data_IF_204457127651
#
_entry.id   IF_204457127651
#
_cell.length_a   1.000
_cell.length_b   1.000
_cell.length_c   1.000
_cell.angle_alpha   90.00
_cell.angle_beta   90.00
_cell.angle_gamma   90.00
#
_symmetry.space_group_name_H-M   'P 1'
#
loop_
_entity.id
_entity.type
_entity.pdbx_description
1 polymer ?
#
# COMPACT_ATOMS: atom_id res chain seq x y z
N UNK A 1 24.37 -17.37 4.42
CA UNK A 1 23.59 -17.48 2.68
C UNK A 1 23.17 -16.74 2.95
N UNK A 2 22.60 -15.45 1.92
CA UNK A 2 21.41 -14.62 1.87
C UNK A 2 20.64 -15.64 1.26
N UNK A 3 19.87 -15.76 1.61
CA UNK A 3 18.37 -17.21 0.74
C UNK A 3 17.89 -16.48 -0.36
N UNK A 4 17.51 -16.94 -1.46
CA UNK A 4 17.19 -16.44 -2.59
C UNK A 4 15.81 -16.18 -2.55
N UNK A 5 15.34 -14.95 -3.18
CA UNK A 5 14.27 -14.69 -3.40
C UNK A 5 13.27 -15.79 -3.76
N UNK A 6 13.43 -16.54 -4.87
CA UNK A 6 13.14 -17.65 -5.11
C UNK A 6 12.89 -19.19 -4.38
N UNK A 7 13.58 -19.31 -3.65
CA UNK A 7 13.67 -19.95 -2.07
C UNK A 7 13.19 -19.92 -0.85
N UNK A 8 12.34 -18.56 -0.89
CA UNK A 8 11.81 -17.88 -0.14
C UNK A 8 10.33 -17.92 -0.66
N UNK A 9 9.60 -16.62 -1.66
CA UNK A 9 8.38 -15.96 -2.06
C UNK A 9 7.97 -17.16 -3.02
N UNK A 10 8.66 -17.74 -3.79
CA UNK A 10 8.39 -18.41 -5.36
C UNK A 10 8.49 -19.61 -4.38
N UNK A 11 9.07 -20.17 -3.28
CA UNK A 11 8.74 -21.65 -3.31
C UNK A 11 7.49 -22.45 -3.10
N UNK A 12 7.23 -23.34 -3.59
CA UNK A 12 6.27 -24.03 -3.89
C UNK A 12 5.08 -24.07 -2.92
N UNK A 13 5.61 -24.33 -1.61
CA UNK A 13 4.50 -24.24 -0.45
C UNK A 13 4.29 -23.01 -0.53
N UNK A 14 4.80 -22.10 -0.60
CA UNK A 14 4.25 -20.47 -0.45
C UNK A 14 3.28 -20.15 -1.66
N UNK A 15 3.49 -20.50 -2.48
CA UNK A 15 3.07 -20.11 -4.21
C UNK A 15 1.67 -20.86 -4.35
N UNK A 16 1.37 -22.48 -3.16
CA UNK A 16 0.11 -23.07 -3.65
C UNK A 16 -0.50 -22.54 -1.99
N UNK A 17 -0.03 -21.62 -1.31
CA UNK A 17 -0.83 -21.23 0.09
C UNK A 17 -1.40 -20.40 -0.64
N UNK A 18 -1.03 -19.21 -1.62
CA UNK A 18 -1.17 -17.76 -1.94
C UNK A 18 -2.08 -17.87 -3.14
N UNK A 19 -2.13 -18.93 -3.98
CA UNK A 19 -3.48 -19.51 -4.81
C UNK A 19 -4.52 -19.87 -4.11
N UNK A 20 -4.19 -20.69 -3.22
CA UNK A 20 -5.11 -21.24 -2.03
C UNK A 20 -5.81 -19.98 -1.45
N UNK A 21 -5.31 -19.18 -1.28
CA UNK A 21 -5.69 -17.97 -0.31
C UNK A 21 -6.53 -17.30 -1.32
N UNK A 22 -6.37 -17.23 -2.83
CA UNK A 22 -6.79 -16.60 -3.52
C UNK A 22 -8.02 -16.59 -4.18
N UNK A 23 -8.19 -18.07 -4.29
CA UNK A 23 -9.20 -19.00 -4.27
C UNK A 23 -10.66 -18.93 -3.70
N UNK A 24 -9.55 -19.19 -2.19
CA UNK A 24 -10.95 -19.56 -1.39
C UNK A 24 -11.19 -18.63 -1.04
N UNK A 25 -10.67 -17.55 -0.52
CA UNK A 25 -11.50 -16.48 0.39
C UNK A 25 -12.26 -16.21 -0.51
N UNK A 26 -11.83 -15.30 -1.73
CA UNK A 26 -13.47 -14.41 -2.57
C UNK A 26 -14.39 -16.39 -2.74
N UNK A 27 -14.10 -17.31 -3.10
CA UNK A 27 -14.95 -18.41 -3.54
C UNK A 27 -16.11 -18.44 -1.94
N UNK A 28 -15.71 -18.52 -0.72
CA UNK A 28 -16.43 -18.42 0.30
C UNK A 28 -17.01 -17.55 0.77
N UNK A 29 -16.61 -16.16 0.35
CA UNK A 29 -17.28 -15.35 0.44
C UNK A 29 -18.60 -15.08 -0.42
N UNK A 30 -18.01 -15.47 -2.06
CA UNK A 30 -19.24 -15.55 -2.76
C UNK A 30 -20.33 -16.51 -2.61
N UNK A 31 -20.11 -18.20 -1.76
CA UNK A 31 -21.10 -18.79 -1.26
C UNK A 31 -21.43 -18.28 -0.43
N UNK A 32 -20.96 -17.81 0.98
CA UNK A 32 -21.56 -17.07 1.61
C UNK A 32 -23.04 -16.05 1.44
N UNK A 33 -22.68 -14.69 0.62
CA UNK A 33 -23.19 -14.17 -0.36
C UNK A 33 -24.41 -14.69 -0.97
N UNK A 34 -24.18 -15.62 -1.63
CA UNK A 34 -25.27 -16.21 -2.87
C UNK A 34 -26.37 -17.30 -1.54
N UNK A 35 -26.25 -17.39 -0.30
CA UNK A 35 -27.35 -17.73 1.04
C UNK A 35 -27.67 -16.87 1.23
N UNK A 36 -27.05 -15.36 1.64
CA UNK A 36 -28.19 -14.20 1.83
C UNK A 36 -29.15 -13.59 1.06
N UNK A 37 -30.24 -13.55 1.90
CA UNK A 37 -32.14 -13.24 1.04
C UNK A 37 -31.99 -11.99 1.44
N UNK A 38 -31.35 -11.22 2.42
CA UNK A 38 -31.21 -9.91 2.60
C UNK A 38 -30.96 -9.34 1.29
N UNK A 39 -32.15 -8.58 0.52
CA UNK A 39 -31.81 -7.74 -0.79
C UNK A 39 -30.80 -6.48 -0.57
N UNK A 40 -29.93 -6.68 -1.57
CA UNK A 40 -28.88 -5.35 -1.29
C UNK A 40 -29.18 -4.45 -0.19
N UNK A 41 -28.59 -4.17 0.67
CA UNK A 41 -28.90 -2.58 1.13
C UNK A 41 -28.96 -1.54 0.88
N UNK A 42 -29.91 -0.69 1.03
CA UNK A 42 -29.86 0.49 0.12
C UNK A 42 -28.88 0.97 0.92
N UNK A 43 -27.51 1.27 0.31
CA UNK A 43 -26.68 1.95 0.92
C UNK A 43 -26.73 3.23 0.41
N UNK A 44 -26.61 4.53 1.40
CA UNK A 44 -26.72 5.68 0.97
C UNK A 44 -26.07 6.17 0.22
N UNK A 45 -26.39 6.50 -0.60
CA UNK A 45 -25.38 6.93 -1.60
C UNK A 45 -24.08 7.70 -1.12
N UNK A 46 -23.31 7.54 -2.29
CA UNK A 46 -21.75 7.68 -1.54
C UNK A 46 -21.33 9.33 -1.90
N UNK A 47 -21.81 10.03 -0.90
CA UNK A 47 -21.68 11.58 -1.12
C UNK A 47 -19.99 11.61 -0.85
N UNK A 48 -19.29 11.19 -2.50
CA UNK A 48 -18.42 11.95 -3.09
C UNK A 48 -17.97 12.93 -2.04
N UNK A 49 -17.66 13.48 -0.89
CA UNK A 49 -17.34 14.68 -0.40
C UNK A 49 -16.22 15.12 -1.39
N UNK A 50 -16.08 15.58 -2.26
CA UNK A 50 -15.13 16.62 -2.77
C UNK A 50 -15.24 17.86 -1.47
N UNK A 51 -15.05 17.50 -0.60
CA UNK A 51 -15.01 18.57 0.34
C UNK A 51 -14.44 20.07 -0.31
N UNK A 52 -15.42 21.38 -0.77
CA UNK A 52 -14.55 22.45 -1.34
C UNK A 52 -13.17 22.76 -0.44
N UNK A 53 -11.89 22.76 -1.17
CA UNK A 53 -10.76 22.75 -0.63
C UNK A 53 -11.08 24.71 0.60
N UNK A 54 -10.71 24.18 1.68
CA UNK A 54 -11.21 25.13 2.44
C UNK A 54 -10.46 26.51 2.37
N UNK A 55 -11.28 27.81 1.73
CA UNK A 55 -11.05 28.99 1.20
C UNK A 55 -9.28 29.11 0.66
N UNK A 56 -9.01 30.50 0.49
CA UNK A 56 -7.73 30.40 -0.61
C UNK A 56 -6.45 30.00 0.57
N UNK A 57 -5.54 29.22 -0.10
CA UNK A 57 -4.81 28.21 0.07
C UNK A 57 -3.84 29.76 0.76
N UNK A 58 -3.13 29.73 2.01
CA UNK A 58 -1.80 30.74 2.49
C UNK A 58 -0.89 29.82 2.76
N UNK A 59 0.47 30.59 2.30
CA UNK A 59 1.80 30.48 3.00
C UNK A 59 2.09 29.04 2.40
N UNK A 60 2.34 27.80 2.88
CA UNK A 60 2.91 27.02 2.45
C UNK A 60 1.68 25.74 2.28
N UNK A 61 0.43 26.13 2.35
CA UNK A 61 -0.61 25.13 1.54
C UNK A 61 -0.69 25.50 0.09
N UNK A 62 -0.38 26.20 -0.06
CA UNK A 62 -0.09 26.13 -1.68
C UNK A 62 0.89 25.37 -2.52
N UNK A 63 1.73 24.92 -1.82
CA UNK A 63 2.68 23.81 -1.94
C UNK A 63 1.96 22.51 -1.90
N UNK A 64 1.16 22.31 -0.75
CA UNK A 64 0.81 21.00 -0.47
C UNK A 64 -0.51 21.00 -1.73
N UNK A 65 -1.46 22.10 -1.27
CA UNK A 65 -2.09 21.80 -3.02
C UNK A 65 -2.21 21.66 -4.12
N UNK A 66 -0.17 22.12 -4.57
CA UNK A 66 -0.31 22.20 -6.04
C UNK A 66 0.35 21.02 -6.47
N UNK A 67 -0.47 21.03 -7.70
CA UNK A 67 0.07 19.38 -8.81
C UNK A 67 1.35 19.44 -8.73
N UNK A 68 1.44 20.11 -9.63
CA UNK A 68 3.03 20.13 -9.45
C UNK A 68 4.15 19.87 -8.79
N UNK A 69 4.14 20.52 -7.44
CA UNK A 69 4.78 19.98 -6.57
C UNK A 69 4.90 18.42 -6.19
N UNK A 70 3.59 17.93 -6.49
CA UNK A 70 3.17 16.38 -6.08
C UNK A 70 3.48 15.68 -7.50
N UNK A 71 3.30 15.89 -8.27
CA UNK A 71 4.03 15.27 -9.43
C UNK A 71 5.49 15.23 -9.68
N UNK A 72 6.24 16.58 -9.28
CA UNK A 72 7.68 16.32 -9.02
C UNK A 72 8.55 15.98 -8.06
N UNK A 73 7.24 14.99 -7.17
CA UNK A 73 8.32 14.94 -5.92
C UNK A 73 7.96 13.30 -5.90
N UNK A 74 7.01 12.90 -6.32
CA UNK A 74 6.46 11.20 -6.64
C UNK A 74 7.55 10.75 -7.96
N UNK A 75 6.93 11.98 -9.01
CA UNK A 75 7.70 11.30 -9.85
C UNK A 75 9.47 11.61 -9.97
N UNK A 76 9.92 12.01 -8.90
CA UNK A 76 11.16 12.20 -8.86
C UNK A 76 11.86 10.43 -8.18
N UNK A 77 10.93 10.64 -7.39
CA UNK A 77 10.63 9.20 -6.79
C UNK A 77 10.59 7.86 -7.67
N UNK A 78 9.85 8.04 -8.54
CA UNK A 78 9.58 6.60 -9.28
C UNK A 78 10.33 6.89 -10.48
N UNK A 79 11.21 7.98 -11.03
CA UNK A 79 12.21 8.10 -11.82
C UNK A 79 13.64 7.10 -10.85
N UNK A 80 13.80 7.76 -10.01
CA UNK A 80 14.60 6.98 -8.83
C UNK A 80 14.48 5.57 -8.47
N UNK A 81 13.45 5.29 -8.53
CA UNK A 81 13.08 3.48 -8.26
C UNK A 81 13.11 2.91 -9.94
N UNK A 82 12.64 3.71 -10.95
CA UNK A 82 12.90 2.55 -12.20
C UNK A 82 14.23 2.62 -13.18
N UNK A 83 14.89 4.19 -12.30
CA UNK A 83 16.25 4.24 -12.59
C UNK A 83 17.17 3.02 -11.82
N UNK A 84 16.98 2.67 -10.80
CA UNK A 84 17.60 1.70 -9.88
C UNK A 84 17.25 0.41 -10.20
N UNK A 85 16.01 0.38 -10.79
CA UNK A 85 15.47 -0.93 -10.91
C UNK A 85 16.36 -1.30 -12.33
N UNK A 86 16.22 -0.53 -13.44
CA UNK A 86 16.89 -0.92 -14.71
C UNK A 86 18.80 -1.19 -14.85
N UNK A 87 19.01 -0.17 -13.65
CA UNK A 87 20.93 -0.42 -13.32
C UNK A 87 20.99 -2.00 -12.92
N UNK A 88 20.12 -1.93 -12.16
CA UNK A 88 20.41 -3.85 -11.27
C UNK A 88 19.70 -5.04 -12.03
N UNK A 89 18.37 -4.84 -12.58
CA UNK A 89 18.29 -5.91 -13.32
C UNK A 89 19.02 -6.75 -14.13
N UNK A 90 18.95 -7.81 -13.93
CA UNK A 90 19.64 -8.51 -14.39
C UNK A 90 21.28 -9.55 -13.90
N UNK A 91 21.63 -8.49 -13.11
CA UNK A 91 22.89 -8.27 -12.13
C UNK A 91 22.37 -9.41 -10.74
N UNK A 92 21.29 -8.76 -10.56
CA UNK A 92 20.87 -9.60 -9.26
C UNK A 92 19.69 -10.45 -9.02
N UNK A 93 19.51 -10.69 -10.13
CA UNK A 93 17.95 -11.56 -10.46
C UNK A 93 16.72 -10.82 -9.80
N UNK A 94 16.22 -11.32 -8.79
CA UNK A 94 15.07 -11.31 -8.38
C UNK A 94 14.92 -10.35 -6.85
N UNK A 95 16.57 -10.14 -6.55
CA UNK A 95 16.89 -9.68 -5.49
C UNK A 95 16.84 -8.09 -5.27
N UNK A 96 16.37 -7.81 -6.47
CA UNK A 96 15.76 -6.22 -6.62
C UNK A 96 14.59 -5.97 -6.25
N UNK A 97 13.66 -6.85 -5.94
CA UNK A 97 12.50 -6.57 -5.35
C UNK A 97 12.30 -6.86 -3.76
N UNK A 98 12.73 -5.57 -3.33
CA UNK A 98 12.84 -5.63 -1.63
C UNK A 98 11.87 -4.73 -1.05
N UNK A 99 11.16 -4.94 0.20
CA UNK A 99 10.00 -4.45 0.34
C UNK A 99 9.81 -2.46 0.60
N UNK A 100 11.38 -2.43 1.06
CA UNK A 100 11.73 -1.02 0.90
C UNK A 100 11.40 0.04 -0.94
N UNK A 101 11.61 -0.59 -1.66
CA UNK A 101 11.83 -0.53 -3.03
C UNK A 101 10.19 -0.44 -3.68
N UNK A 102 9.45 -1.34 -3.22
CA UNK A 102 7.86 -1.49 -3.29
C UNK A 102 7.34 -0.46 -2.18
N UNK A 103 7.69 -0.61 -0.88
CA UNK A 103 6.99 0.96 -0.73
C UNK A 103 7.80 2.55 -1.00
N UNK A 104 8.53 2.07 -1.50
CA UNK A 104 9.02 3.39 -2.17
C UNK A 104 8.45 4.03 -3.27
N UNK A 105 8.22 3.11 -4.59
CA UNK A 105 7.10 2.84 -5.85
C UNK A 105 5.87 3.15 -5.28
N UNK A 106 5.22 2.55 -4.31
CA UNK A 106 3.88 3.08 -3.98
C UNK A 106 3.97 4.02 -3.50
N UNK A 107 4.62 4.63 -2.87
CA UNK A 107 4.63 6.36 -2.28
C UNK A 107 4.57 7.16 -3.59
N UNK A 108 5.63 6.77 -4.57
CA UNK A 108 5.28 7.63 -5.84
C UNK A 108 4.67 7.46 -6.35
N UNK A 109 3.81 6.53 -6.64
CA UNK A 109 2.30 5.94 -7.12
C UNK A 109 1.35 7.01 -6.57
N UNK A 110 1.40 6.98 -5.06
CA UNK A 110 0.07 7.15 -4.71
C UNK A 110 0.22 8.49 -4.74
N UNK A 111 1.26 9.34 -4.62
CA UNK A 111 1.69 10.92 -5.05
C UNK A 111 0.69 11.29 -5.87
N UNK A 112 1.55 10.43 -7.24
CA UNK A 112 0.81 10.79 -8.42
C UNK A 112 -0.29 11.22 -8.86
N UNK A 113 -0.74 9.90 -8.78
CA UNK A 113 -2.15 9.62 -9.09
C UNK A 113 -3.06 10.38 -7.90
N UNK A 114 -2.93 10.89 -7.21
CA UNK A 114 -3.72 11.49 -6.10
C UNK A 114 -3.73 13.50 -6.70
N UNK A 115 -2.46 13.38 -7.27
CA UNK A 115 -2.48 14.51 -8.04
C UNK A 115 -2.16 15.76 -7.07
N UNK A 116 -1.92 15.69 -5.38
CA UNK A 116 -1.61 17.27 -4.70
C UNK A 116 -1.18 16.12 -3.49
N UNK A 117 -0.70 16.84 -2.40
CA UNK A 117 0.09 16.06 -1.16
C UNK A 117 -1.12 16.20 0.17
N UNK A 118 -2.06 17.37 -0.36
CA UNK A 118 -3.23 17.33 0.68
C UNK A 118 -4.42 16.53 0.34
N UNK A 119 -4.56 16.16 -1.19
CA UNK A 119 -5.37 14.87 -1.53
C UNK A 119 -5.33 13.59 -1.39
N UNK A 120 -3.63 13.51 -1.45
CA UNK A 120 -3.13 12.45 -1.07
C UNK A 120 -3.42 11.64 0.75
N UNK A 121 -2.83 13.05 1.39
CA UNK A 121 -3.22 12.99 2.99
C UNK A 121 -4.35 12.42 3.70
N UNK A 122 -5.62 13.40 2.64
CA UNK A 122 -7.15 13.35 3.04
C UNK A 122 -7.50 11.84 2.78
N UNK A 123 -6.71 10.96 1.45
CA UNK A 123 -7.28 9.74 1.34
C UNK A 123 -6.64 9.04 2.40
N UNK A 124 -5.30 8.88 2.78
CA UNK A 124 -4.67 8.67 4.14
C UNK A 124 -5.52 8.26 5.17
N UNK A 125 -5.61 9.61 5.57
CA UNK A 125 -6.72 10.05 6.67
C UNK A 125 -8.11 9.10 6.62
N UNK A 126 -8.60 8.73 5.50
CA UNK A 126 -10.00 7.76 5.49
C UNK A 126 -9.36 6.67 5.34
N UNK A 127 -8.48 6.20 4.66
CA UNK A 127 -7.93 4.90 4.55
C UNK A 127 -7.29 4.10 5.66
N UNK A 128 -7.00 5.24 6.59
CA UNK A 128 -6.07 4.55 7.64
C UNK A 128 -7.05 3.80 9.15
N UNK A 129 -8.36 4.28 8.56
CA UNK A 129 -9.44 3.83 9.72
C UNK A 129 -9.79 2.20 9.56
N UNK A 130 -9.70 2.09 8.20
CA UNK A 130 -9.60 0.28 7.79
C UNK A 130 -8.48 -0.69 7.52
N UNK A 131 -7.33 0.49 7.72
CA UNK A 131 -6.18 -0.41 8.33
C UNK A 131 -5.13 -0.62 9.68
N UNK A 132 -6.36 0.46 10.68
CA UNK A 132 -5.87 0.59 11.86
C UNK A 132 -5.79 -0.91 12.85
N UNK A 133 -6.42 -1.66 12.62
CA UNK A 133 -6.11 -2.95 13.27
C UNK A 133 -4.42 -4.29 12.92
N UNK A 134 -4.50 -3.25 11.35
CA UNK A 134 -2.50 -4.24 11.18
C UNK A 134 -1.64 -2.92 11.17
N UNK A 135 -1.82 -0.84 11.74
CA UNK A 135 -0.93 -0.61 12.25
C UNK A 135 -0.89 -0.40 13.58
N UNK A 136 -1.70 -1.12 14.50
CA UNK A 136 -1.13 -1.80 15.90
C UNK A 136 -0.97 -2.65 16.36
N UNK A 137 -0.93 -3.76 15.47
CA UNK A 137 -0.43 -5.16 15.40
C UNK A 137 0.98 -4.66 15.20
N UNK A 138 1.57 -3.74 14.15
CA UNK A 138 3.05 -4.03 13.81
C UNK A 138 3.95 -3.52 14.81
N UNK A 139 3.99 -2.85 15.65
CA UNK A 139 4.88 -2.25 17.35
C UNK A 139 4.75 -3.40 17.93
N UNK A 140 3.64 -3.95 18.18
CA UNK A 140 3.51 -5.10 18.88
C UNK A 140 3.99 -6.35 19.00
N UNK A 141 4.65 -6.61 17.03
CA UNK A 141 4.88 -7.76 17.06
C UNK A 141 6.43 -7.49 16.79
N UNK A 142 6.65 -6.34 16.53
CA UNK A 142 8.63 -5.60 16.51
C UNK A 142 9.06 -5.86 18.44
N UNK A 143 7.69 -5.47 18.97
CA UNK A 143 8.02 -5.29 20.77
C UNK A 143 8.11 -6.80 21.09
N UNK A 144 7.37 -7.80 20.99
CA UNK A 144 7.59 -9.17 21.02
C UNK A 144 9.18 -9.76 20.32
N UNK A 145 9.01 -9.43 19.12
CA UNK A 145 10.28 -9.53 18.48
C UNK A 145 11.70 -9.22 19.10
N UNK A 146 11.48 -7.96 19.64
CA UNK A 146 12.87 -7.36 20.53
C UNK A 146 12.98 -7.86 21.98
N UNK A 147 12.14 -8.29 22.17
CA UNK A 147 11.80 -9.48 23.51
C UNK A 147 12.59 -11.17 23.27
N UNK A 148 12.06 -11.11 22.37
CA UNK A 148 12.83 -12.70 22.12
C UNK A 148 14.29 -12.88 21.38
N UNK A 149 14.51 -11.91 20.99
CA UNK A 149 15.92 -11.06 20.68
C UNK A 149 17.07 -11.18 21.89
N UNK A 150 16.22 -10.50 22.84
CA UNK A 150 16.54 -10.22 23.72
C UNK A 150 16.65 -11.28 25.38
N UNK A 151 16.24 -12.29 24.67
CA UNK A 151 15.99 -13.46 26.14
C UNK A 151 16.76 -14.79 25.35
N UNK A 152 17.56 -14.71 24.46
CA UNK A 152 18.56 -15.70 24.30
C UNK A 152 19.74 -15.27 23.16
#
# INVERSE_FOLDING_TARGET
ERIGFEETVFASPNLVTALALLVLVPLTLYLLGRNDRSGVPALPPTTWHDDPEEGPAKGAERLDRSPVAAWLFGGIILLYGAWTSLAHFGREGFAFITPDRINLLLLGLAVVLHGSFARFLRAVDEAVTGAAGILVQFPLYFGIMGLMRGSG
#
